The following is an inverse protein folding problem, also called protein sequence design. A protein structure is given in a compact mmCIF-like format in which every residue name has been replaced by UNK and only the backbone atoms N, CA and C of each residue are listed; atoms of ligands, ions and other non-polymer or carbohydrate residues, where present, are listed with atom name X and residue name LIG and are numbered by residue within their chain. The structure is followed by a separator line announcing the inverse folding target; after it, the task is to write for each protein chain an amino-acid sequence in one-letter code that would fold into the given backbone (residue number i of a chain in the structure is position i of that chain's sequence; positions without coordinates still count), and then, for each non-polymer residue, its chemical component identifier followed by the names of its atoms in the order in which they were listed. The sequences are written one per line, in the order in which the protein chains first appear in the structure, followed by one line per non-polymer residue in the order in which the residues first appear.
data_IF_371403120680
#
_entry.id   IF_371403120680
#
_cell.length_a   1.000
_cell.length_b   1.000
_cell.length_c   1.000
_cell.angle_alpha   90.00
_cell.angle_beta   90.00
_cell.angle_gamma   90.00
#
_symmetry.space_group_name_H-M   'P 1'
#
loop_
_entity.id
_entity.type
_entity.pdbx_description
1 polymer ?
#
# COMPACT_ATOMS: atom_id res chain seq x y z
N UNK A 1 86.29 -18.04 3.21
CA UNK A 1 85.45 -16.81 2.47
C UNK A 1 83.93 -17.25 2.30
N UNK A 2 83.38 -16.40 3.50
CA UNK A 2 82.09 -16.57 3.61
C UNK A 2 81.29 -15.56 2.90
N UNK A 3 80.29 -16.04 2.52
CA UNK A 3 79.35 -14.82 1.35
C UNK A 3 78.61 -14.04 2.77
N UNK A 4 77.88 -12.99 2.35
CA UNK A 4 77.42 -12.09 3.43
C UNK A 4 75.59 -12.45 3.35
N UNK A 5 75.05 -12.16 4.50
CA UNK A 5 73.75 -11.87 4.44
C UNK A 5 72.85 -10.90 3.67
N UNK A 6 71.79 -11.13 3.38
CA UNK A 6 70.96 -10.52 2.88
C UNK A 6 69.76 -9.54 4.06
N UNK A 7 69.38 -8.66 3.95
CA UNK A 7 68.49 -8.12 4.61
C UNK A 7 66.73 -8.59 4.51
N UNK A 8 65.97 -8.77 5.15
CA UNK A 8 64.74 -8.72 5.48
C UNK A 8 63.94 -7.96 4.65
N UNK A 9 62.89 -7.93 4.06
CA UNK A 9 61.93 -6.42 2.69
C UNK A 9 60.77 -6.90 3.94
N UNK A 10 60.50 -5.46 4.49
CA UNK A 10 59.18 -5.67 5.54
C UNK A 10 57.86 -5.62 4.56
N UNK A 11 56.84 -6.46 4.95
CA UNK A 11 55.23 -6.21 4.85
C UNK A 11 54.68 -5.22 4.80
N UNK A 12 54.57 -4.50 4.29
CA UNK A 12 53.46 -3.24 4.06
C UNK A 12 51.83 -4.04 4.00
N UNK A 13 51.60 -3.78 5.27
CA UNK A 13 50.15 -3.32 5.33
C UNK A 13 49.43 -2.41 4.83
N UNK A 14 48.97 -2.55 3.77
CA UNK A 14 48.08 -1.73 3.22
C UNK A 14 46.60 -1.62 3.85
N UNK A 15 46.47 -0.49 4.99
CA UNK A 15 44.99 0.04 5.45
C UNK A 15 44.31 0.62 4.77
N UNK A 16 43.32 -0.30 3.97
CA UNK A 16 42.31 0.55 3.08
C UNK A 16 41.23 0.83 3.80
N UNK A 17 41.48 2.33 4.25
CA UNK A 17 40.28 2.90 4.18
C UNK A 17 38.60 2.74 3.07
N UNK A 18 37.89 2.10 3.77
CA UNK A 18 36.42 2.09 2.96
C UNK A 18 35.92 3.06 3.38
N UNK A 19 36.01 4.73 2.36
CA UNK A 19 35.09 5.86 2.54
C UNK A 19 33.68 5.34 2.02
N UNK A 20 32.82 4.83 3.29
CA UNK A 20 31.39 4.73 3.23
C UNK A 20 31.01 6.00 2.66
N UNK A 21 30.74 5.96 1.54
CA UNK A 21 29.66 6.93 0.84
C UNK A 21 28.58 6.68 1.22
N UNK A 22 28.25 7.84 1.96
CA UNK A 22 26.14 7.84 2.56
C UNK A 22 26.12 8.47 1.09
N UNK A 23 25.05 7.71 -0.07
CA UNK A 23 24.36 8.23 -0.57
C UNK A 23 23.71 8.50 0.13
N UNK A 24 23.68 10.14 0.32
CA UNK A 24 22.69 11.41 0.07
C UNK A 24 21.12 10.53 -0.85
N UNK A 25 19.88 10.20 0.18
CA UNK A 25 18.66 9.83 -0.98
C UNK A 25 18.33 11.05 -1.26
N UNK A 26 18.85 11.33 -2.88
CA UNK A 26 18.11 12.15 -3.32
C UNK A 26 16.65 12.72 -3.51
N UNK A 27 16.17 13.27 -3.04
CA UNK A 27 14.83 13.27 -2.84
C UNK A 27 14.29 12.87 -4.44
N UNK A 28 13.22 12.71 -4.35
CA UNK A 28 13.14 12.04 -5.56
C UNK A 28 12.28 13.35 -6.45
N UNK A 29 12.94 13.01 -7.77
CA UNK A 29 12.88 14.54 -8.85
C UNK A 29 11.69 14.06 -9.54
N UNK A 30 10.46 13.24 -9.87
CA UNK A 30 9.66 13.15 -9.77
C UNK A 30 8.38 13.32 -9.44
N UNK A 31 7.31 14.20 -10.66
CA UNK A 31 6.16 15.52 -9.76
C UNK A 31 4.93 14.37 -10.01
N UNK A 32 4.41 13.65 -8.98
CA UNK A 32 2.94 13.12 -9.02
C UNK A 32 2.22 13.90 -8.56
N UNK A 33 1.01 14.28 -9.04
CA UNK A 33 -0.29 14.96 -8.43
C UNK A 33 -0.36 14.58 -7.08
N UNK A 34 -0.31 13.28 -6.96
CA UNK A 34 -0.59 12.92 -5.37
C UNK A 34 0.57 11.29 -4.91
N UNK A 35 0.35 11.76 -3.52
CA UNK A 35 1.52 10.61 -3.07
C UNK A 35 1.38 8.93 -4.30
N UNK A 36 2.29 8.90 -4.78
CA UNK A 36 2.60 7.69 -5.81
C UNK A 36 1.35 7.14 -6.91
N UNK A 37 0.90 9.03 -7.73
CA UNK A 37 -0.08 8.50 -8.33
C UNK A 37 0.21 7.48 -9.58
N UNK A 38 0.89 7.55 -10.04
CA UNK A 38 1.29 6.41 -11.09
C UNK A 38 1.06 5.06 -10.31
N UNK A 39 1.06 4.62 -9.46
CA UNK A 39 0.91 3.45 -8.68
C UNK A 39 -0.20 3.03 -8.78
N UNK A 40 -1.11 4.32 -7.52
CA UNK A 40 -2.86 4.15 -7.21
C UNK A 40 -3.59 4.20 -8.70
N UNK A 41 -3.41 4.57 -10.18
CA UNK A 41 -4.21 4.41 -11.16
C UNK A 41 -3.63 3.51 -12.10
N UNK A 42 -2.44 2.66 -11.82
CA UNK A 42 -2.12 1.84 -12.50
C UNK A 42 -2.68 0.36 -12.83
N UNK A 43 -2.90 0.03 -14.22
CA UNK A 43 -3.69 -1.09 -15.08
C UNK A 43 -2.78 -2.10 -14.98
N UNK A 44 -1.80 -2.28 -15.39
CA UNK A 44 -1.28 -3.22 -16.10
C UNK A 44 -1.01 -4.44 -15.09
N UNK A 45 -1.04 -4.40 -14.09
CA UNK A 45 -1.09 -5.26 -13.18
C UNK A 45 -2.54 -6.02 -13.53
N UNK A 46 -3.53 -5.45 -13.96
CA UNK A 46 -5.01 -5.98 -13.85
C UNK A 46 -5.14 -7.43 -14.23
N UNK A 47 -4.23 -8.34 -15.44
CA UNK A 47 -4.63 -9.45 -16.00
C UNK A 47 -3.34 -10.15 -14.59
N UNK A 48 -2.52 -9.76 -14.06
CA UNK A 48 -2.04 -10.86 -12.97
C UNK A 48 -2.88 -11.56 -12.15
N UNK A 49 -2.33 -13.25 -11.64
CA UNK A 49 -3.52 -13.80 -11.40
C UNK A 49 -3.60 -13.49 -9.94
N UNK A 50 -4.67 -12.99 -9.05
CA UNK A 50 -5.03 -13.09 -7.74
C UNK A 50 -4.37 -14.12 -7.15
N UNK A 51 -4.12 -13.30 -5.54
CA UNK A 51 -3.34 -14.62 -4.73
C UNK A 51 -4.68 -14.27 -3.57
N UNK A 52 -4.88 -15.54 -3.09
CA UNK A 52 -5.95 -15.48 -1.97
C UNK A 52 -5.17 -14.43 -0.74
N UNK A 53 -6.14 -13.74 -0.11
CA UNK A 53 -5.59 -12.91 0.84
C UNK A 53 -6.91 -12.98 1.80
N UNK A 54 -6.85 -12.23 3.01
CA UNK A 54 -8.10 -11.56 4.27
C UNK A 54 -7.80 -10.34 4.70
N UNK A 55 -8.30 -9.50 4.70
CA UNK A 55 -8.31 -8.11 6.34
C UNK A 55 -7.22 -9.27 7.14
N UNK A 56 -7.50 -9.77 7.98
CA UNK A 56 -6.73 -10.56 8.95
C UNK A 56 -5.29 -11.03 8.48
N UNK A 57 -5.02 -11.34 7.76
CA UNK A 57 -4.03 -11.58 7.12
C UNK A 57 -2.62 -10.73 6.59
N UNK A 58 -3.65 -9.31 6.36
CA UNK A 58 -2.75 -8.05 5.95
C UNK A 58 -2.44 -7.77 7.23
N UNK A 59 -3.43 -7.55 8.02
CA UNK A 59 -3.34 -6.49 9.66
C UNK A 59 -2.21 -7.32 10.61
N UNK A 60 -2.31 -8.76 10.55
CA UNK A 60 -1.12 -9.51 11.00
C UNK A 60 0.16 -9.71 10.72
N UNK A 61 -0.17 -10.13 9.55
CA UNK A 61 1.30 -10.88 8.73
C UNK A 61 1.96 -10.11 7.36
N UNK A 62 1.57 -9.42 7.09
CA UNK A 62 1.99 -8.28 5.92
C UNK A 62 3.11 -7.18 6.62
N UNK A 63 4.55 -7.64 6.55
CA UNK A 63 5.51 -6.51 6.68
C UNK A 63 5.40 -5.30 6.08
N UNK A 64 5.31 -4.18 6.83
CA UNK A 64 5.35 -2.80 6.02
C UNK A 64 7.01 -2.76 5.52
N UNK A 65 6.62 -1.79 4.22
CA UNK A 65 7.97 -2.06 3.45
C UNK A 65 8.54 -0.40 3.86
N UNK A 66 9.92 -0.59 3.71
CA UNK A 66 10.79 1.33 4.30
C UNK A 66 10.26 2.31 3.40
N UNK A 67 9.13 2.78 3.34
CA UNK A 67 7.93 3.85 2.83
C UNK A 67 7.68 4.80 3.81
N UNK A 68 7.47 6.03 3.63
CA UNK A 68 7.26 6.95 4.04
C UNK A 68 6.45 8.12 3.02
N UNK A 69 5.88 9.68 3.44
CA UNK A 69 5.49 10.79 2.48
C UNK A 69 6.62 10.84 1.79
N UNK A 70 7.51 11.31 2.55
CA UNK A 70 8.76 11.43 1.60
C UNK A 70 9.04 10.97 -0.04
N UNK A 71 8.45 9.73 0.44
CA UNK A 71 8.70 8.64 -1.22
C UNK A 71 7.69 8.52 -1.76
N UNK A 72 7.10 9.62 -2.02
CA UNK A 72 6.36 9.84 -3.01
C UNK A 72 6.08 9.86 -4.40
N UNK A 73 7.05 9.50 -4.80
CA UNK A 73 7.21 8.65 -6.36
C UNK A 73 7.85 7.25 -6.02
N UNK A 74 7.76 6.29 -5.37
CA UNK A 74 8.81 5.27 -5.01
C UNK A 74 8.30 4.35 -5.64
N UNK A 75 9.05 3.25 -7.24
CA UNK A 75 8.00 2.80 -7.85
C UNK A 75 7.52 1.05 -6.80
N UNK A 76 6.67 0.38 -7.47
CA UNK A 76 6.31 -0.52 -6.67
C UNK A 76 7.39 -1.70 -6.54
N UNK A 77 7.36 -1.98 -5.54
CA UNK A 77 7.86 -2.95 -4.91
C UNK A 77 7.20 -4.15 -3.87
N UNK A 78 8.12 -5.38 -4.05
CA UNK A 78 7.59 -7.02 -3.15
C UNK A 78 5.94 -7.04 -3.42
N UNK A 79 5.44 -6.86 -2.44
CA UNK A 79 4.06 -7.21 -2.47
C UNK A 79 3.05 -5.76 -2.99
N UNK A 80 3.53 -5.21 -3.62
CA UNK A 80 2.90 -4.27 -4.40
C UNK A 80 2.81 -4.41 -5.82
N UNK A 81 3.84 -5.41 -6.15
CA UNK A 81 3.72 -5.88 -7.49
C UNK A 81 2.87 -7.61 -7.86
N UNK A 82 2.01 -7.35 -6.34
CA UNK A 82 0.74 -8.25 -6.75
C UNK A 82 -0.79 -8.23 -6.41
N UNK A 83 -0.85 -8.86 -7.05
CA UNK A 83 -2.80 -8.97 -7.16
C UNK A 83 -3.52 -10.08 -6.15
N UNK A 84 -4.34 -9.75 -5.08
CA UNK A 84 -4.98 -9.87 -4.34
C UNK A 84 -6.19 -10.43 -4.51
N UNK A 85 -7.12 -11.31 -3.54
CA UNK A 85 -8.81 -11.04 -3.79
C UNK A 85 -9.05 -11.52 -2.56
N UNK A 86 -9.97 -10.79 -2.06
CA UNK A 86 -10.09 -11.22 -0.39
C UNK A 86 -12.11 -11.33 -0.78
N UNK A 87 -12.67 -12.06 0.21
CA UNK A 87 -13.52 -11.67 0.97
C UNK A 87 -13.93 -10.81 2.12
N UNK A 88 -14.75 -9.53 1.99
CA UNK A 88 -14.93 -8.88 3.06
C UNK A 88 -15.99 -7.78 3.49
N UNK A 89 -16.12 -7.59 4.58
CA UNK A 89 -17.76 -7.13 4.83
C UNK A 89 -16.90 -5.39 4.69
N UNK A 90 -17.81 -4.06 3.54
CA UNK A 90 -17.53 -2.69 4.04
C UNK A 90 -18.21 -2.36 4.75
N UNK A 91 -17.88 -1.82 5.48
CA UNK A 91 -18.64 -0.43 6.35
C UNK A 91 -18.69 0.93 6.14
N UNK A 92 -17.75 1.29 4.93
CA UNK A 92 -17.85 2.62 4.92
C UNK A 92 -17.35 3.11 3.76
N UNK A 93 -18.18 3.62 2.75
CA UNK A 93 -17.97 4.05 1.19
C UNK A 93 -17.64 5.16 1.30
N UNK A 94 -16.75 6.13 1.13
CA UNK A 94 -16.55 7.58 0.90
C UNK A 94 -16.17 7.33 -0.74
N UNK A 95 -17.12 8.73 -1.28
CA UNK A 95 -16.92 9.04 -2.94
C UNK A 95 -16.68 10.32 -3.22
N UNK A 96 -16.20 11.10 -2.00
CA UNK A 96 -15.68 12.38 -1.99
C UNK A 96 -14.55 13.24 -1.60
N UNK A 97 -13.29 11.93 -2.29
CA UNK A 97 -12.26 12.24 -1.74
C UNK A 97 -11.11 13.11 -2.85
N UNK A 98 -10.26 13.81 -2.27
CA UNK A 98 -10.20 15.12 -2.71
C UNK A 98 -9.22 14.61 -4.58
N UNK A 99 -8.59 13.51 -4.36
CA UNK A 99 -7.88 12.46 -5.55
C UNK A 99 -9.30 12.17 -6.48
N UNK A 100 -10.40 12.25 -6.22
CA UNK A 100 -11.67 11.51 -6.83
C UNK A 100 -11.88 10.03 -6.63
N UNK A 101 -10.98 9.00 -5.93
CA UNK A 101 -11.13 7.85 -5.92
C UNK A 101 -12.31 7.23 -4.77
N UNK A 102 -12.36 6.35 -4.85
CA UNK A 102 -14.21 5.49 -3.57
C UNK A 102 -13.10 5.34 -2.70
N UNK A 103 -12.93 5.60 -1.46
CA UNK A 103 -12.14 5.13 -0.69
C UNK A 103 -13.19 3.97 -0.06
N UNK A 104 -12.98 2.68 0.83
CA UNK A 104 -13.58 1.86 1.48
C UNK A 104 -13.23 1.57 2.47
N UNK A 105 -13.53 1.13 3.35
CA UNK A 105 -12.85 0.92 4.59
C UNK A 105 -13.82 -0.58 4.84
N UNK A 106 -12.73 -2.09 4.59
CA UNK A 106 -13.15 -3.17 5.03
C UNK A 106 -13.00 -4.01 6.54
N UNK A 107 -13.70 -4.81 6.86
CA UNK A 107 -13.36 -5.29 7.90
C UNK A 107 -13.73 -7.17 7.39
N UNK A 108 -12.96 -7.78 8.50
CA UNK A 108 -13.37 -9.67 7.72
C UNK A 108 -14.59 -10.13 8.57
N UNK A 109 -15.14 -9.36 9.52
CA UNK A 109 -16.96 -9.66 9.73
C UNK A 109 -17.86 -8.33 9.65
N UNK A 110 -18.47 -8.81 9.38
CA UNK A 110 -19.99 -8.26 9.83
C UNK A 110 -19.54 -7.08 11.05
N UNK A 111 -19.63 -7.38 12.37
CA UNK A 111 -18.99 -7.56 13.53
C UNK A 111 -17.73 -7.11 13.71
N UNK A 112 -17.13 -6.68 12.84
CA UNK A 112 -15.60 -6.56 13.76
C UNK A 112 -15.12 -5.11 14.27
N UNK A 113 -14.39 -4.61 15.09
CA UNK A 113 -13.92 -3.58 15.54
C UNK A 113 -13.90 -2.66 14.31
N UNK A 114 -14.42 -1.56 14.56
CA UNK A 114 -14.28 -0.57 13.03
C UNK A 114 -13.17 0.23 12.52
N UNK A 115 -12.00 0.02 13.36
CA UNK A 115 -10.79 0.30 13.34
C UNK A 115 -9.72 -1.03 12.84
N UNK A 116 -10.24 -2.28 12.75
CA UNK A 116 -10.16 -3.59 12.46
C UNK A 116 -10.16 -3.62 11.16
N UNK A 117 -9.58 -2.85 10.29
CA UNK A 117 -10.17 -2.73 8.97
C UNK A 117 -8.55 -2.14 7.90
N UNK A 118 -9.10 -2.27 6.38
CA UNK A 118 -7.70 -2.28 5.42
C UNK A 118 -8.94 -1.09 4.78
N UNK A 119 -7.89 -0.21 3.87
CA UNK A 119 -8.80 0.55 2.76
C UNK A 119 -8.57 -0.18 1.83
N UNK A 120 -9.46 -0.30 0.86
CA UNK A 120 -9.14 -0.24 -0.34
C UNK A 120 -10.20 1.00 -1.58
N UNK A 121 -9.02 1.08 -2.20
CA UNK A 121 -9.83 2.42 -3.53
C UNK A 121 -9.92 2.03 -4.36
N UNK A 122 -11.08 2.27 -5.37
CA UNK A 122 -11.07 2.67 -6.89
C UNK A 122 -10.72 3.76 -7.74
N UNK A 123 -10.13 3.92 -8.18
CA UNK A 123 -9.59 5.16 -9.24
C UNK A 123 -10.93 5.64 -10.01
N UNK A 124 -10.40 7.10 -10.29
CA UNK A 124 -11.45 7.65 -11.38
C UNK A 124 -11.79 6.62 -12.26
N UNK A 125 -13.52 6.60 -13.25
CA UNK A 125 -13.21 6.07 -14.28
C UNK A 125 -12.68 6.68 -15.70
N UNK A 126 -11.82 7.91 -15.36
CA UNK A 126 -11.16 8.76 -16.26
C UNK A 126 -9.80 7.25 -16.75
N UNK A 127 -9.57 6.98 -15.97
CA UNK A 127 -8.07 6.21 -15.60
C UNK A 127 -8.56 4.86 -16.60
N UNK A 128 -9.48 4.47 -16.53
CA UNK A 128 -9.89 2.98 -17.19
C UNK A 128 -11.48 2.35 -17.00
N UNK A 129 -11.90 1.74 -18.03
CA UNK A 129 -12.74 1.05 -18.03
C UNK A 129 -13.24 0.00 -16.96
N UNK A 130 -11.69 -0.82 -16.43
CA UNK A 130 -11.92 -1.57 -15.25
C UNK A 130 -12.80 -0.45 -14.22
N UNK A 131 -11.89 0.43 -13.68
CA UNK A 131 -12.61 1.07 -12.50
C UNK A 131 -13.71 1.85 -12.69
N UNK A 132 -14.14 2.12 -14.10
CA UNK A 132 -15.96 2.14 -13.81
C UNK A 132 -16.73 1.29 -13.80
N UNK A 133 -16.19 -0.01 -14.43
CA UNK A 133 -16.89 -1.27 -13.84
C UNK A 133 -16.90 -1.71 -12.19
N UNK A 134 -15.55 -1.44 -11.60
CA UNK A 134 -15.70 -1.93 -10.65
C UNK A 134 -16.47 -0.64 -9.94
N UNK A 135 -16.53 0.45 -10.07
CA UNK A 135 -17.31 1.44 -9.54
C UNK A 135 -19.23 1.50 -9.59
N UNK A 136 -19.38 0.62 -10.67
CA UNK A 136 -20.99 0.36 -10.86
C UNK A 136 -20.88 -0.84 -10.43
N UNK A 137 -20.19 -1.84 -10.06
CA UNK A 137 -19.98 -3.51 -9.69
C UNK A 137 -20.57 -2.78 -7.91
N UNK A 138 -19.78 -2.14 -7.61
CA UNK A 138 -19.94 -1.54 -6.29
C UNK A 138 -21.10 -0.96 -5.50
N UNK A 139 -21.12 0.15 -6.74
CA UNK A 139 -22.44 0.25 -6.63
C UNK A 139 -23.93 -0.25 -6.52
N UNK A 140 -24.16 -1.50 -7.78
CA UNK A 140 -24.90 -2.46 -7.55
C UNK A 140 -24.69 -3.56 -6.19
N UNK A 141 -24.25 -3.45 -5.72
CA UNK A 141 -23.19 -4.64 -4.75
C UNK A 141 -24.16 -3.72 -3.70
N UNK A 142 -24.26 -2.12 -3.05
CA UNK A 142 -24.42 -1.49 -2.05
C UNK A 142 -25.59 -1.36 -2.19
N UNK A 143 -26.39 -0.97 -3.33
CA UNK A 143 -27.71 -0.95 -4.10
C UNK A 143 -28.29 0.13 -2.88
N UNK A 144 -29.58 0.28 -2.57
CA UNK A 144 -30.64 1.14 -2.32
C UNK A 144 -30.30 1.09 -0.49
N UNK A 145 -28.74 0.71 -0.12
CA UNK A 145 -28.82 0.69 1.06
C UNK A 145 -28.54 2.30 1.64
N UNK A 146 -29.36 2.40 3.08
CA UNK A 146 -28.81 4.06 3.25
C UNK A 146 -26.85 4.20 3.71
N UNK A 147 -26.55 4.97 2.94
CA UNK A 147 -25.49 5.00 3.41
C UNK A 147 -25.13 6.80 4.58
N UNK A 148 -24.95 6.84 5.43
CA UNK A 148 -25.13 8.14 6.40
C UNK A 148 -24.63 9.07 6.00
N UNK A 149 -24.87 9.99 6.48
CA UNK A 149 -23.25 11.28 5.99
C UNK A 149 -22.17 11.35 5.68
N UNK A 150 -21.50 10.32 6.77
CA UNK A 150 -20.02 10.54 6.86
C UNK A 150 -19.87 8.84 5.61
N UNK A 151 -20.33 8.38 4.96
CA UNK A 151 -20.29 7.04 4.19
C UNK A 151 -20.37 6.14 4.84
N UNK A 152 -20.69 6.17 6.37
CA UNK A 152 -20.71 4.47 7.07
C UNK A 152 -22.27 4.06 6.48
N UNK A 153 -21.86 2.75 5.91
CA UNK A 153 -23.12 1.95 5.79
C UNK A 153 -23.80 1.44 7.09
N UNK A 154 -25.30 1.55 7.31
CA UNK A 154 -26.12 1.54 8.07
C UNK A 154 -26.55 -0.15 8.41
N UNK A 155 -25.87 -1.26 7.08
CA UNK A 155 -25.74 -2.40 7.30
C UNK A 155 -24.42 -3.05 6.71
N UNK A 156 -23.44 -3.30 7.28
CA UNK A 156 -22.03 -3.86 6.19
C UNK A 156 -22.27 -4.96 5.04
N UNK A 157 -21.58 -4.61 3.83
CA UNK A 157 -21.65 -4.97 3.02
C UNK A 157 -20.63 -6.32 2.31
N UNK A 158 -21.48 -7.55 2.78
CA UNK A 158 -19.78 -8.51 1.89
C UNK A 158 -19.59 -8.61 0.30
N UNK A 159 -18.46 -8.58 -0.13
CA UNK A 159 -18.27 -8.75 -1.47
C UNK A 159 -17.16 -9.41 -1.49
N UNK A 160 -16.45 -9.54 -2.48
CA UNK A 160 -15.16 -9.63 -3.25
C UNK A 160 -14.60 -8.59 -3.68
N UNK A 161 -13.54 -8.57 -3.51
CA UNK A 161 -12.76 -7.03 -4.04
C UNK A 161 -10.97 -8.15 -4.62
N UNK A 162 -10.85 -7.79 -5.77
CA UNK A 162 -9.69 -7.74 -6.68
C UNK A 162 -9.05 -6.61 -6.98
N UNK A 163 -7.67 -6.29 -6.46
CA UNK A 163 -6.80 -5.37 -6.60
C UNK A 163 -5.30 -5.53 -6.51
N UNK A 164 -4.88 -4.59 -7.00
CA UNK A 164 -3.23 -4.58 -6.27
C UNK A 164 -3.02 -4.09 -5.01
N UNK A 165 -1.93 -4.97 -4.30
CA UNK A 165 -1.57 -4.62 -2.69
C UNK A 165 -0.78 -3.21 -2.39
N UNK A 166 -1.17 -1.57 -2.20
CA UNK A 166 -0.18 -0.74 -2.27
C UNK A 166 0.06 -0.57 -0.83
N UNK A 167 1.09 0.20 -0.22
CA UNK A 167 1.40 0.57 1.15
C UNK A 167 1.11 2.20 1.18
N UNK A 168 0.34 2.54 1.75
CA UNK A 168 -0.03 4.16 1.90
C UNK A 168 1.26 4.49 2.61
N UNK A 169 2.39 4.89 2.45
CA UNK A 169 3.25 5.52 3.25
C UNK A 169 2.97 7.01 3.79
N UNK A 170 2.07 7.85 2.94
CA UNK A 170 2.16 8.49 3.16
C UNK A 170 1.55 8.99 4.40
N UNK A 171 1.05 8.09 5.10
CA UNK A 171 0.58 8.05 6.41
C UNK A 171 1.27 7.41 7.31
N UNK A 172 2.30 7.19 7.34
CA UNK A 172 3.37 6.54 7.96
C UNK A 172 4.32 8.15 9.07
N UNK A 173 3.22 8.12 9.88
CA UNK A 173 3.93 8.83 11.23
C UNK A 173 5.26 8.73 11.37
N UNK A 174 6.50 9.61 11.83
CA UNK A 174 7.56 9.48 12.07
C UNK A 174 8.81 8.60 11.04
N UNK A 175 8.14 8.46 10.18
CA UNK A 175 9.03 8.26 9.19
C UNK A 175 9.45 6.95 8.80
N UNK A 176 10.14 6.35 7.35
CA UNK A 176 10.28 5.04 6.99
C UNK A 176 10.35 3.72 7.81
N UNK A 177 10.77 3.81 8.73
CA UNK A 177 10.63 2.40 9.83
C UNK A 177 9.34 2.76 11.08
N UNK A 178 8.87 3.67 11.19
CA UNK A 178 8.04 3.96 11.93
C UNK A 178 7.15 2.93 12.24
N UNK A 179 6.92 2.56 13.41
CA UNK A 179 5.61 1.38 13.46
C UNK A 179 4.12 2.08 13.86
N UNK A 180 3.97 3.60 13.70
CA UNK A 180 2.99 4.43 13.81
C UNK A 180 2.28 4.99 12.76
N UNK A 181 1.00 5.03 12.46
CA UNK A 181 -0.14 6.50 11.46
C UNK A 181 0.27 7.29 12.10
N UNK A 182 -0.04 8.22 11.07
CA UNK A 182 0.27 9.80 11.51
C UNK A 182 -1.81 9.98 12.23
N UNK A 183 -2.64 8.54 11.88
CA UNK A 183 -4.17 8.44 12.08
C UNK A 183 -4.64 9.29 11.35
N UNK A 184 -4.25 9.24 9.86
CA UNK A 184 -5.02 10.45 8.67
C UNK A 184 -5.37 9.30 7.34
N UNK A 185 -5.40 7.90 7.97
CA UNK A 185 -5.38 6.71 6.95
C UNK A 185 -7.38 6.34 7.05
N UNK A 186 -8.32 7.09 7.40
CA UNK A 186 -9.51 6.84 7.36
C UNK A 186 -9.74 6.60 9.23
N UNK A 187 -10.66 5.51 9.65
CA UNK A 187 -10.39 4.54 10.50
C UNK A 187 -9.71 3.69 10.51
N UNK A 188 -9.09 3.44 9.75
CA UNK A 188 -7.93 1.62 9.24
C UNK A 188 -6.61 2.32 9.96
N UNK A 189 -6.52 2.69 11.02
CA UNK A 189 -5.29 2.56 11.78
C UNK A 189 -4.87 2.64 12.91
N UNK A 190 -5.71 1.24 13.30
CA UNK A 190 -4.85 -0.01 14.46
C UNK A 190 -3.62 -0.12 14.63
N UNK A 191 -2.98 0.04 13.48
CA UNK A 191 -1.56 -0.34 13.11
C UNK A 191 -1.07 0.39 11.75
N UNK A 192 0.46 0.67 11.84
CA UNK A 192 1.17 0.64 10.62
C UNK A 192 0.83 -0.37 9.57
N UNK A 193 0.45 -1.67 10.03
CA UNK A 193 0.25 -2.37 8.80
C UNK A 193 -1.53 -2.18 8.49
N UNK A 194 -2.02 -1.32 8.76
CA UNK A 194 -2.95 -1.15 8.26
C UNK A 194 -3.52 -0.15 7.14
N UNK A 195 -2.02 0.41 6.83
CA UNK A 195 -1.85 1.57 6.15
C UNK A 195 -1.47 0.48 4.21
N UNK A 196 -1.22 -0.85 4.74
CA UNK A 196 -1.71 -1.70 3.94
C UNK A 196 -3.10 -1.58 3.05
N UNK A 197 -3.33 -1.16 1.50
CA UNK A 197 -4.76 -1.07 1.15
C UNK A 197 -4.54 -1.86 -0.19
N UNK A 198 -5.61 -2.31 -0.50
CA UNK A 198 -6.10 -2.80 -2.16
C UNK A 198 -6.02 -1.57 -3.08
N UNK A 199 -5.33 -0.96 -3.45
CA UNK A 199 -5.30 0.09 -4.17
C UNK A 199 -4.48 -0.11 -5.63
N UNK A 200 -4.54 -0.17 -6.85
CA UNK A 200 -6.03 0.09 -6.94
C UNK A 200 -6.92 -1.27 -7.15
N UNK A 201 -8.13 -1.05 -7.17
CA UNK A 201 -9.44 -2.27 -7.19
C UNK A 201 -9.72 -2.29 -8.51
N UNK A 202 -9.37 -3.51 -9.25
CA UNK A 202 -9.31 -3.83 -10.34
C UNK A 202 -11.37 -4.41 -10.66
N UNK A 203 -11.59 -5.08 -9.39
CA UNK A 203 -12.85 -5.73 -9.35
C UNK A 203 -13.76 -6.16 -8.57
N UNK A 204 -15.14 -5.95 -8.38
CA UNK A 204 -15.72 -5.98 -7.44
C UNK A 204 -17.03 -7.26 -7.32
N UNK A 205 -16.89 -7.89 -6.23
CA UNK A 205 -18.21 -8.97 -6.54
C UNK A 205 -18.86 -9.03 -5.78
N UNK A 206 -20.58 -8.84 -5.74
CA UNK A 206 -21.19 -9.16 -4.50
C UNK A 206 -20.94 -10.57 -4.36
N UNK A 207 -21.38 -10.58 -2.60
CA UNK A 207 -21.27 -12.27 -2.10
C UNK A 207 -22.69 -12.72 -1.43
#
# INVERSE_FOLDING_TARGET
MRLPDAPGAPAALALVVLLSQTTSVRAQRCREPHYRWTAKTDTTLASVAPQPTSVTAILTTWAPPDLAARDACAPRAGRERRVYRLTAWIRLVDRRKDDGDWHLELTARADSPVDSCIVAEIPLSQYGVLYERARAALDAAVGARKIGRNGVLRAPVLVQITGAAFFDGQHRGGGRRSDKSDGEHGRCNSSVRALWEIHPVYSVTPR
#
